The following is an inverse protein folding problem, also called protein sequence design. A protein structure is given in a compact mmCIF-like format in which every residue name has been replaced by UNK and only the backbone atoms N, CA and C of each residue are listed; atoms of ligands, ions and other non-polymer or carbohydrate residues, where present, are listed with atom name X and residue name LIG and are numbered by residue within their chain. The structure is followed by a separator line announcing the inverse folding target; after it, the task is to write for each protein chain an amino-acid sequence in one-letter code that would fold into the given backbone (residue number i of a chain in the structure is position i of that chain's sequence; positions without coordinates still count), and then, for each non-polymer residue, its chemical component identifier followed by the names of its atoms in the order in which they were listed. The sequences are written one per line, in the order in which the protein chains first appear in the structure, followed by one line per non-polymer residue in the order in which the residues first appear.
data_IF_479259678693
#
_entry.id   IF_479259678693
#
_cell.length_a   1.000
_cell.length_b   1.000
_cell.length_c   1.000
_cell.angle_alpha   90.00
_cell.angle_beta   90.00
_cell.angle_gamma   90.00
#
_symmetry.space_group_name_H-M   'P 1'
#
loop_
_entity.id
_entity.type
_entity.pdbx_description
1 polymer ?
#
# COMPACT_ATOMS: atom_id res chain seq x y z
N UNK A 1 -47.36 63.82 -13.19
CA UNK A 1 -47.94 64.55 -12.37
C UNK A 1 -48.25 63.93 -11.17
N UNK A 2 -48.09 64.72 -9.89
CA UNK A 2 -48.30 63.81 -8.43
C UNK A 2 -49.43 63.80 -8.05
N UNK A 3 -49.55 62.66 -7.42
CA UNK A 3 -50.81 62.53 -6.10
C UNK A 3 -50.79 61.48 -5.22
N UNK A 4 -49.49 61.68 -3.94
CA UNK A 4 -50.35 61.42 -3.03
C UNK A 4 -51.12 60.16 -2.23
N UNK A 5 -50.40 59.70 -1.36
CA UNK A 5 -50.90 58.88 0.12
C UNK A 5 -50.95 57.45 0.12
N UNK A 6 -50.53 56.89 0.82
CA UNK A 6 -50.67 56.44 2.20
C UNK A 6 -49.94 56.09 3.43
N UNK A 7 -49.52 56.64 4.44
CA UNK A 7 -48.58 56.56 5.67
C UNK A 7 -50.04 55.83 6.66
N UNK A 8 -49.53 55.27 7.55
CA UNK A 8 -47.87 55.69 8.63
C UNK A 8 -47.55 54.53 9.24
N UNK A 9 -46.39 55.37 9.96
CA UNK A 9 -45.34 54.48 11.28
C UNK A 9 -45.74 55.30 12.43
N UNK A 10 -45.46 54.47 13.41
CA UNK A 10 -45.61 54.89 14.62
C UNK A 10 -44.97 53.96 15.43
N UNK A 11 -43.45 54.49 16.15
CA UNK A 11 -42.78 54.49 17.32
C UNK A 11 -42.88 53.25 18.66
N UNK A 12 -42.13 52.71 18.57
CA UNK A 12 -41.63 51.96 20.30
C UNK A 12 -40.68 51.28 20.42
N UNK A 13 -39.49 51.91 21.03
CA UNK A 13 -39.06 52.48 22.18
C UNK A 13 -37.62 51.87 22.71
N UNK A 14 -36.61 52.41 22.70
CA UNK A 14 -35.32 52.55 23.84
C UNK A 14 -35.40 52.01 25.58
N UNK A 15 -35.00 51.50 25.61
CA UNK A 15 -33.86 51.82 26.80
C UNK A 15 -33.24 50.84 27.28
N UNK A 16 -31.54 50.84 27.38
CA UNK A 16 -30.78 50.94 28.60
C UNK A 16 -30.03 49.87 29.21
N UNK A 17 -28.69 49.31 29.35
CA UNK A 17 -28.14 48.56 30.12
C UNK A 17 -26.38 48.43 29.85
N UNK A 18 -26.21 49.47 31.02
CA UNK A 18 -25.17 48.93 31.35
C UNK A 18 -23.55 48.22 31.04
N UNK A 19 -22.94 49.01 31.17
CA UNK A 19 -20.97 48.42 30.94
C UNK A 19 -20.66 47.78 31.89
N UNK A 20 -20.55 46.37 32.16
CA UNK A 20 -19.61 45.95 33.55
C UNK A 20 -18.37 45.17 32.26
N UNK A 21 -17.16 45.89 32.74
CA UNK A 21 -16.18 45.42 33.26
C UNK A 21 -15.62 43.76 32.19
N UNK A 22 -14.14 45.12 31.53
CA UNK A 22 -13.29 44.27 30.82
C UNK A 22 -12.37 43.26 31.85
N UNK A 23 -12.77 41.42 31.25
CA UNK A 23 -11.92 40.80 32.06
C UNK A 23 -10.63 41.10 30.94
N UNK A 24 -9.73 41.52 31.85
CA UNK A 24 -8.11 41.32 31.15
C UNK A 24 -7.83 40.05 30.96
N UNK A 25 -8.11 39.41 29.74
CA UNK A 25 -7.58 38.14 29.43
C UNK A 25 -6.13 38.00 29.39
N UNK A 26 -5.24 37.77 30.33
CA UNK A 26 -3.68 37.65 30.78
C UNK A 26 -4.16 36.40 29.96
N UNK A 27 -2.79 37.17 28.97
CA UNK A 27 -2.30 35.68 27.69
C UNK A 27 -1.43 34.97 28.58
N UNK A 28 -1.42 33.86 28.88
CA UNK A 28 -0.97 32.60 29.08
C UNK A 28 -0.01 32.58 28.29
N UNK A 29 1.04 32.97 28.13
CA UNK A 29 2.08 31.77 27.01
C UNK A 29 2.18 31.10 27.74
N UNK A 30 1.44 29.69 27.34
CA UNK A 30 1.55 28.51 27.27
C UNK A 30 2.91 28.13 26.77
N UNK A 31 4.19 28.15 27.04
CA UNK A 31 5.33 27.34 27.27
C UNK A 31 5.03 25.93 26.52
N UNK A 32 5.22 26.11 25.46
CA UNK A 32 4.97 24.83 24.29
C UNK A 32 6.43 24.59 24.41
N UNK A 33 6.49 23.45 25.49
CA UNK A 33 7.72 22.64 25.26
C UNK A 33 7.60 22.29 23.57
N UNK A 34 8.99 21.98 23.65
CA UNK A 34 9.78 21.35 22.14
C UNK A 34 9.11 20.15 21.50
N UNK A 35 9.03 19.36 20.46
CA UNK A 35 8.36 17.81 20.71
C UNK A 35 9.96 17.13 20.86
N UNK A 36 9.47 16.29 21.48
CA UNK A 36 10.97 15.29 22.26
C UNK A 36 9.97 13.87 22.23
N UNK A 37 11.24 12.97 22.56
CA UNK A 37 10.30 11.75 23.43
C UNK A 37 12.28 11.06 23.92
N UNK A 38 12.05 11.30 25.55
CA UNK A 38 13.50 11.13 25.56
C UNK A 38 13.65 9.46 26.02
N UNK A 39 12.23 8.83 25.94
CA UNK A 39 12.77 7.09 26.29
C UNK A 39 12.84 6.44 25.21
N UNK A 40 12.34 7.31 23.85
CA UNK A 40 13.10 6.74 22.72
C UNK A 40 14.58 7.23 22.39
N UNK A 41 14.82 8.37 22.69
CA UNK A 41 16.40 8.69 22.65
C UNK A 41 17.25 7.90 23.46
N UNK A 42 16.90 7.03 24.53
CA UNK A 42 17.51 6.61 25.58
C UNK A 42 17.69 4.96 25.07
N UNK A 43 16.58 4.71 24.41
CA UNK A 43 16.58 3.07 23.47
C UNK A 43 17.04 3.03 22.12
N UNK A 44 17.16 4.21 21.30
CA UNK A 44 18.34 4.27 20.52
C UNK A 44 20.10 4.02 21.07
N UNK A 45 20.25 4.62 21.69
CA UNK A 45 21.56 4.88 22.49
C UNK A 45 21.70 3.77 23.18
N UNK A 46 21.14 3.21 23.77
CA UNK A 46 20.84 1.83 24.59
C UNK A 46 20.91 0.70 23.36
N UNK A 47 20.66 0.81 22.62
CA UNK A 47 20.20 -0.28 21.40
C UNK A 47 21.89 -0.35 20.43
N UNK A 48 22.53 1.21 20.32
CA UNK A 48 24.04 1.26 19.73
C UNK A 48 24.75 1.06 20.56
N UNK A 49 24.78 1.11 21.78
CA UNK A 49 25.49 0.16 23.06
C UNK A 49 25.44 -1.06 23.23
N UNK A 50 24.42 -2.02 22.58
CA UNK A 50 24.15 -3.50 22.75
C UNK A 50 25.52 -4.07 21.69
N UNK A 51 25.94 -3.36 21.43
CA UNK A 51 26.14 -4.18 20.26
C UNK A 51 27.39 -5.55 19.91
N UNK A 52 27.31 -6.33 21.19
CA UNK A 52 27.97 -7.77 21.29
C UNK A 52 27.18 -8.71 20.80
N UNK A 53 27.85 -9.44 19.43
CA UNK A 53 27.28 -10.50 19.15
C UNK A 53 26.42 -10.17 17.82
N UNK A 54 25.16 -11.14 18.17
CA UNK A 54 23.40 -11.80 17.21
C UNK A 54 23.49 -9.53 17.28
N UNK A 55 23.89 -9.01 18.17
CA UNK A 55 23.16 -7.32 18.18
C UNK A 55 23.65 -6.63 17.35
N UNK A 56 24.53 -7.18 16.28
CA UNK A 56 25.77 -6.15 15.61
C UNK A 56 25.02 -5.52 14.14
N UNK A 57 23.83 -6.71 13.88
CA UNK A 57 23.24 -6.28 12.60
C UNK A 57 22.03 -5.07 13.07
N UNK A 58 21.30 -4.97 14.41
CA UNK A 58 20.45 -4.48 14.48
C UNK A 58 21.18 -2.46 14.78
N UNK A 59 22.65 -2.87 14.92
CA UNK A 59 23.48 -1.56 15.73
C UNK A 59 23.32 -0.70 13.90
N UNK A 60 23.78 -1.75 12.90
CA UNK A 60 23.82 -1.26 11.30
C UNK A 60 22.74 -1.15 11.52
N UNK A 61 21.29 -1.76 10.96
CA UNK A 61 20.13 -0.91 10.75
C UNK A 61 19.14 -0.05 11.37
N UNK A 62 19.78 0.30 12.98
CA UNK A 62 19.44 1.36 13.05
C UNK A 62 20.55 2.68 12.99
N UNK A 63 21.98 2.76 12.46
CA UNK A 63 22.28 3.65 11.72
C UNK A 63 21.87 4.15 10.49
N UNK A 64 21.60 2.79 9.68
CA UNK A 64 20.99 3.06 8.33
C UNK A 64 19.74 3.99 7.88
N UNK A 65 19.19 3.87 9.37
CA UNK A 65 17.94 5.00 9.26
C UNK A 65 18.36 6.76 9.01
N UNK A 66 20.23 6.95 9.03
CA UNK A 66 20.47 7.77 8.51
C UNK A 66 20.67 8.80 10.22
N UNK A 67 20.10 8.41 11.17
CA UNK A 67 19.91 9.51 12.69
C UNK A 67 21.55 9.62 12.91
N UNK A 68 21.28 11.08 13.08
CA UNK A 68 22.80 12.05 13.56
C UNK A 68 22.84 12.60 15.14
N UNK A 69 23.48 12.83 15.57
CA UNK A 69 23.98 13.47 16.59
C UNK A 69 23.10 14.76 17.17
N UNK A 70 22.68 15.71 16.42
CA UNK A 70 22.24 16.47 16.21
C UNK A 70 20.43 16.49 16.20
N UNK A 71 20.20 15.31 16.12
CA UNK A 71 18.12 14.93 16.32
C UNK A 71 17.94 14.43 17.61
N UNK A 72 18.78 14.71 18.55
CA UNK A 72 18.63 14.40 20.21
C UNK A 72 18.07 15.49 20.36
N UNK A 73 17.04 15.90 21.21
CA UNK A 73 16.73 16.78 22.15
C UNK A 73 17.73 17.24 23.14
N UNK A 74 17.72 15.98 23.94
CA UNK A 74 18.87 16.04 25.19
C UNK A 74 20.21 16.49 24.80
N UNK A 75 21.03 17.18 25.45
CA UNK A 75 22.30 17.59 24.57
C UNK A 75 23.10 16.52 25.34
N UNK A 76 23.28 16.02 26.37
CA UNK A 76 24.06 14.60 26.59
C UNK A 76 23.50 13.65 25.70
N UNK A 77 22.96 13.23 25.02
CA UNK A 77 22.39 12.40 24.16
C UNK A 77 23.34 12.34 22.99
N UNK A 78 23.25 13.37 22.83
CA UNK A 78 23.96 14.53 21.22
C UNK A 78 26.10 13.83 21.53
N UNK A 79 25.84 14.68 22.66
CA UNK A 79 27.17 13.82 23.08
C UNK A 79 27.69 12.39 22.80
N UNK A 80 27.03 11.32 23.26
CA UNK A 80 26.89 9.99 24.13
C UNK A 80 27.26 9.54 22.69
N UNK A 81 25.91 9.93 21.26
CA UNK A 81 25.73 9.37 20.14
C UNK A 81 26.80 9.64 19.31
N UNK A 82 27.94 10.94 19.84
CA UNK A 82 28.95 11.45 18.74
C UNK A 82 30.45 10.33 19.06
N UNK A 83 30.19 10.22 20.55
CA UNK A 83 31.21 8.95 21.16
C UNK A 83 31.26 7.77 20.31
N UNK A 84 30.16 7.39 20.00
CA UNK A 84 29.45 5.89 19.45
C UNK A 84 30.13 5.81 17.90
N UNK A 85 29.75 6.84 17.17
CA UNK A 85 30.25 6.98 16.11
C UNK A 85 31.26 6.86 15.82
N UNK A 86 32.55 7.64 16.88
CA UNK A 86 33.70 7.46 16.39
C UNK A 86 34.44 6.64 16.82
N UNK A 87 34.17 5.80 18.14
CA UNK A 87 34.09 4.57 18.42
C UNK A 87 33.92 3.52 17.22
N UNK A 88 32.99 3.59 16.36
CA UNK A 88 32.47 2.47 15.15
C UNK A 88 33.57 3.28 14.19
N UNK A 89 33.75 4.29 13.91
CA UNK A 89 35.12 4.41 12.81
C UNK A 89 36.14 4.22 13.36
N UNK A 90 36.70 3.93 14.38
CA UNK A 90 37.98 3.53 14.23
C UNK A 90 38.17 1.65 14.48
N UNK A 91 36.86 0.81 14.51
CA UNK A 91 36.49 -0.50 14.47
C UNK A 91 36.86 -0.68 15.92
N UNK A 92 37.07 -0.06 17.03
CA UNK A 92 36.80 -0.53 18.41
C UNK A 92 35.40 -0.88 18.69
N UNK A 93 35.07 -2.32 19.71
CA UNK A 93 33.86 -2.44 20.61
C UNK A 93 33.02 -1.45 20.82
N UNK A 94 31.46 -0.84 20.59
CA UNK A 94 31.03 -0.08 21.44
C UNK A 94 30.29 -0.37 22.23
N UNK A 95 30.50 -0.30 23.69
CA UNK A 95 30.03 -0.60 24.77
C UNK A 95 29.61 0.30 25.72
N UNK A 96 28.84 0.13 26.83
CA UNK A 96 28.71 1.47 27.86
C UNK A 96 30.41 1.61 28.34
N UNK A 97 31.03 1.04 28.44
CA UNK A 97 32.41 0.75 29.33
C UNK A 97 33.59 1.24 28.12
N UNK A 98 33.53 1.03 27.04
CA UNK A 98 34.04 1.61 25.50
C UNK A 98 34.03 3.21 25.97
N UNK A 99 32.47 3.42 25.58
CA UNK A 99 32.16 4.91 25.35
C UNK A 99 32.01 5.63 26.66
N UNK A 100 32.27 5.03 28.09
CA UNK A 100 32.89 6.18 28.83
C UNK A 100 34.08 6.26 29.10
N UNK A 101 34.95 5.38 28.78
CA UNK A 101 36.46 5.42 28.75
C UNK A 101 36.53 6.53 27.56
N UNK A 102 35.74 6.69 26.54
CA UNK A 102 35.77 7.79 25.33
C UNK A 102 35.75 8.98 26.06
N UNK A 103 34.75 9.07 26.18
CA UNK A 103 34.17 9.99 27.28
C UNK A 103 34.71 11.05 28.22
N UNK A 104 35.24 9.95 28.87
CA UNK A 104 36.23 10.47 30.26
C UNK A 104 37.82 11.02 29.33
N UNK A 105 38.56 10.18 28.48
CA UNK A 105 39.07 10.87 27.68
C UNK A 105 39.38 12.43 27.38
N UNK A 106 37.99 12.85 26.84
CA UNK A 106 37.33 14.07 26.11
C UNK A 106 37.12 15.32 27.21
N UNK A 107 37.11 14.25 28.82
CA UNK A 107 36.56 15.09 29.61
C UNK A 107 35.35 15.40 29.33
N UNK A 108 34.08 14.66 29.12
CA UNK A 108 32.89 15.09 28.86
C UNK A 108 32.05 14.13 29.22
N UNK A 109 32.68 13.42 29.86
CA UNK A 109 31.61 12.16 30.91
C UNK A 109 30.65 12.68 32.04
N UNK A 110 31.08 13.93 32.51
CA UNK A 110 30.32 14.48 33.05
C UNK A 110 28.78 15.00 32.85
N UNK A 111 29.08 15.68 31.39
CA UNK A 111 28.19 16.21 30.91
C UNK A 111 26.73 15.05 29.76
N UNK A 112 27.64 14.17 29.83
CA UNK A 112 26.68 12.90 29.64
C UNK A 112 26.10 11.87 30.21
N UNK A 113 25.92 12.49 31.88
CA UNK A 113 25.06 11.94 32.91
C UNK A 113 26.36 11.04 33.85
N UNK A 114 27.26 10.67 33.30
CA UNK A 114 28.29 9.96 34.06
C UNK A 114 28.19 8.30 33.53
N UNK A 115 28.94 7.57 33.94
CA UNK A 115 28.90 6.21 33.42
C UNK A 115 27.67 5.67 33.81
N UNK A 116 27.02 5.62 34.87
CA UNK A 116 25.92 4.98 35.43
C UNK A 116 24.42 5.33 34.34
N UNK A 117 24.40 6.10 33.80
CA UNK A 117 23.35 7.02 32.65
C UNK A 117 23.70 6.38 31.65
N UNK A 118 25.00 6.04 31.04
CA UNK A 118 25.09 4.96 30.15
C UNK A 118 24.69 3.43 29.90
N UNK A 119 24.71 2.92 31.13
CA UNK A 119 24.02 1.30 31.53
C UNK A 119 22.26 1.87 31.46
N UNK A 120 21.95 2.76 31.97
CA UNK A 120 20.57 3.01 32.39
C UNK A 120 20.14 3.24 30.75
N UNK A 121 21.05 3.95 29.70
CA UNK A 121 20.42 4.09 28.55
C UNK A 121 19.87 2.25 27.84
N UNK A 122 20.92 1.18 28.04
CA UNK A 122 21.19 -0.10 27.62
C UNK A 122 19.90 -0.15 28.62
N UNK A 123 19.84 -0.25 29.70
CA UNK A 123 18.73 -0.91 30.61
C UNK A 123 17.33 -0.71 30.05
N UNK A 124 17.24 0.47 29.43
CA UNK A 124 15.87 1.45 29.37
C UNK A 124 15.33 0.34 27.80
N UNK A 125 15.91 -0.20 27.12
CA UNK A 125 15.55 -0.57 25.84
C UNK A 125 14.61 -2.37 26.32
N UNK A 126 13.95 -2.15 25.66
CA UNK A 126 12.56 -3.41 25.38
C UNK A 126 13.13 -4.58 24.70
N UNK A 127 13.58 -4.03 23.51
CA UNK A 127 14.25 -4.95 22.58
C UNK A 127 14.93 -4.28 21.85
N UNK A 128 16.35 -4.98 21.95
CA UNK A 128 17.55 -4.26 20.75
C UNK A 128 16.79 -4.17 18.97
N UNK A 129 16.03 -5.39 19.08
CA UNK A 129 15.47 -5.27 17.33
C UNK A 129 14.84 -3.92 17.22
N UNK A 130 14.48 -3.74 17.56
CA UNK A 130 13.40 -2.41 17.38
C UNK A 130 14.33 -1.05 17.10
N UNK A 131 15.25 -1.18 17.51
CA UNK A 131 16.41 -0.12 17.95
C UNK A 131 16.03 1.09 16.11
N UNK A 132 15.90 0.63 14.82
CA UNK A 132 15.36 1.97 13.88
C UNK A 132 14.36 1.96 13.88
N UNK A 133 13.24 1.36 14.60
CA UNK A 133 11.90 2.10 14.88
C UNK A 133 12.08 3.21 16.18
N UNK A 134 13.17 3.14 17.04
CA UNK A 134 12.98 4.08 17.82
C UNK A 134 14.00 5.29 17.29
N UNK A 135 14.45 5.06 16.31
CA UNK A 135 15.75 6.18 15.71
C UNK A 135 14.53 6.74 14.79
N UNK A 136 13.69 6.16 13.92
CA UNK A 136 12.88 6.67 13.31
C UNK A 136 11.66 7.83 14.24
N UNK A 137 11.26 7.57 15.07
CA UNK A 137 10.71 8.08 16.39
C UNK A 137 11.20 9.27 16.91
N UNK A 138 12.49 9.35 16.80
CA UNK A 138 13.68 10.51 17.55
C UNK A 138 13.54 11.81 16.31
N UNK A 139 14.27 11.01 14.98
CA UNK A 139 13.97 11.52 13.86
C UNK A 139 12.99 12.21 13.49
N UNK A 140 11.73 11.34 13.68
CA UNK A 140 10.20 12.56 13.46
C UNK A 140 10.30 13.75 14.25
N UNK A 141 10.99 13.35 15.76
CA UNK A 141 10.74 14.68 16.82
C UNK A 141 11.60 15.77 16.37
N UNK A 142 12.96 15.64 15.86
CA UNK A 142 13.85 16.22 15.35
C UNK A 142 12.91 17.31 14.38
N UNK A 143 12.43 16.85 13.47
CA UNK A 143 12.05 17.24 11.88
C UNK A 143 11.34 18.33 12.41
N UNK A 144 10.54 17.86 13.40
CA UNK A 144 9.49 18.83 14.12
C UNK A 144 9.84 19.78 14.44
N UNK A 145 10.73 19.72 15.56
CA UNK A 145 11.65 20.92 16.44
C UNK A 145 12.10 22.13 15.20
N UNK A 146 12.99 21.30 14.08
CA UNK A 146 13.59 22.17 12.78
C UNK A 146 12.71 22.57 12.16
N UNK A 147 11.50 22.34 11.83
CA UNK A 147 10.35 23.14 10.99
C UNK A 147 10.00 24.17 12.12
N UNK A 148 9.69 24.06 13.50
CA UNK A 148 9.55 25.10 14.58
C UNK A 148 10.42 25.85 14.69
N UNK A 149 11.70 25.69 14.46
CA UNK A 149 12.54 26.65 14.73
C UNK A 149 12.48 27.83 13.66
N UNK A 150 12.66 27.46 12.07
CA UNK A 150 12.79 27.45 11.50
C UNK A 150 11.20 28.55 10.92
N UNK A 151 10.26 28.18 11.23
CA UNK A 151 9.19 29.03 11.68
C UNK A 151 8.99 30.08 12.24
N UNK A 152 9.87 30.15 13.48
CA UNK A 152 9.98 31.23 14.30
C UNK A 152 11.53 32.34 13.32
N UNK A 153 12.33 31.57 12.92
CA UNK A 153 12.73 32.41 11.88
C UNK A 153 12.27 33.49 11.04
N UNK A 154 11.76 32.65 10.24
CA UNK A 154 10.59 33.68 9.34
C UNK A 154 10.03 35.05 10.10
N UNK A 155 9.25 34.08 11.44
CA UNK A 155 8.23 34.79 11.69
C UNK A 155 8.89 36.11 12.72
N UNK A 156 10.18 36.31 13.13
CA UNK A 156 10.94 36.40 14.02
C UNK A 156 11.42 37.94 12.93
N UNK A 157 11.78 37.05 11.99
CA UNK A 157 12.23 38.23 10.70
C UNK A 157 11.51 39.15 10.22
N UNK A 158 10.09 38.47 9.85
CA UNK A 158 8.89 39.55 9.44
C UNK A 158 8.10 40.60 10.29
N UNK A 159 8.84 40.06 11.59
CA UNK A 159 8.40 41.20 12.53
C UNK A 159 9.15 42.81 13.10
N UNK A 160 10.49 42.25 12.49
CA UNK A 160 11.90 43.14 12.96
C UNK A 160 11.56 44.41 12.12
N UNK A 161 10.69 44.26 10.99
CA UNK A 161 11.05 45.39 10.03
C UNK A 161 12.14 45.28 8.70
N UNK A 162 13.25 45.01 9.00
CA UNK A 162 14.49 44.77 8.92
C UNK A 162 14.75 43.88 7.01
N UNK A 163 14.72 44.84 6.16
CA UNK A 163 14.95 44.05 4.77
C UNK A 163 13.59 44.93 3.92
N UNK A 164 14.07 44.23 2.62
CA UNK A 164 12.89 44.90 1.54
C UNK A 164 11.90 43.43 1.58
N UNK A 165 10.98 43.24 0.60
CA UNK A 165 9.98 42.34 0.70
C UNK A 165 10.68 41.23 -0.46
N UNK A 166 11.72 41.51 -1.07
CA UNK A 166 12.07 40.16 -1.45
C UNK A 166 13.22 39.74 -0.54
N UNK A 167 14.03 40.23 0.59
CA UNK A 167 14.76 39.90 1.25
C UNK A 167 13.93 38.24 2.15
N UNK A 168 12.50 39.07 2.56
CA UNK A 168 11.94 38.32 3.44
C UNK A 168 11.39 37.02 2.68
N UNK A 169 11.28 36.91 1.19
CA UNK A 169 10.73 35.91 0.18
C UNK A 169 11.44 35.07 0.26
N UNK A 170 12.89 35.96 0.12
CA UNK A 170 13.94 34.81 -0.09
C UNK A 170 14.47 34.15 1.18
N UNK A 171 14.49 34.81 2.67
CA UNK A 171 14.30 33.64 3.70
C UNK A 171 13.30 32.43 3.94
N UNK A 172 11.95 33.00 3.72
CA UNK A 172 11.07 32.27 3.27
C UNK A 172 11.50 31.01 2.22
N UNK A 173 12.25 31.33 1.41
CA UNK A 173 12.02 29.82 0.49
C UNK A 173 13.03 28.88 0.75
N UNK A 174 14.14 29.77 1.47
CA UNK A 174 15.58 29.14 1.96
C UNK A 174 14.63 28.12 2.99
N UNK A 175 14.32 29.02 4.14
CA UNK A 175 13.64 28.11 5.62
C UNK A 175 12.86 27.28 5.14
N UNK A 176 11.55 27.62 4.09
CA UNK A 176 10.99 26.31 3.64
C UNK A 176 11.87 25.24 2.47
N UNK A 177 12.55 25.58 1.71
CA UNK A 177 13.48 25.01 1.02
C UNK A 177 14.45 23.44 2.21
N UNK A 178 14.73 24.35 3.64
CA UNK A 178 15.72 23.48 4.25
C UNK A 178 14.61 22.55 5.15
N UNK A 179 13.59 22.95 5.86
CA UNK A 179 11.94 22.32 6.25
C UNK A 179 12.09 20.70 5.19
N UNK A 180 11.92 21.25 3.86
CA UNK A 180 11.35 20.12 3.10
C UNK A 180 13.07 18.94 2.58
N UNK A 181 14.17 19.51 2.61
CA UNK A 181 15.54 18.78 2.84
C UNK A 181 15.32 17.78 4.26
N UNK A 182 14.91 18.40 4.82
CA UNK A 182 15.25 17.55 6.40
C UNK A 182 13.78 16.05 6.14
N UNK A 183 12.86 16.20 5.19
CA UNK A 183 11.77 15.38 5.45
C UNK A 183 12.42 13.86 5.01
N UNK A 184 13.07 13.15 5.39
CA UNK A 184 13.02 11.48 5.39
C UNK A 184 12.71 11.23 4.30
N UNK A 185 13.32 10.48 2.88
CA UNK A 185 12.68 9.97 1.55
C UNK A 185 12.31 10.75 0.51
N UNK A 186 12.34 12.04 0.76
CA UNK A 186 12.25 13.10 -0.25
C UNK A 186 13.49 13.59 -0.61
N UNK A 187 14.54 13.34 -0.22
CA UNK A 187 15.96 13.95 -0.68
C UNK A 187 16.50 12.90 -1.32
N UNK A 188 15.92 11.42 -1.61
CA UNK A 188 16.48 10.43 -1.93
C UNK A 188 16.80 10.46 -3.40
N UNK A 189 17.62 11.36 -4.09
CA UNK A 189 18.03 11.32 -5.85
C UNK A 189 17.90 9.70 -6.41
N UNK A 190 16.94 9.76 -7.28
CA UNK A 190 16.61 8.81 -7.60
C UNK A 190 18.09 7.65 -8.11
N UNK A 191 18.14 6.30 -7.96
CA UNK A 191 19.09 5.45 -8.09
C UNK A 191 19.59 5.70 -9.27
N UNK A 192 21.05 5.87 -9.43
CA UNK A 192 21.39 5.65 -10.69
C UNK A 192 21.62 4.09 -11.27
N UNK A 193 21.96 3.76 -12.44
CA UNK A 193 22.21 2.31 -12.92
C UNK A 193 22.69 1.20 -11.99
N UNK A 194 23.90 2.04 -11.56
CA UNK A 194 24.86 1.44 -10.94
C UNK A 194 24.47 0.63 -9.59
N UNK A 195 23.41 1.46 -8.58
CA UNK A 195 22.59 1.22 -7.44
C UNK A 195 21.62 -0.01 -7.65
N UNK A 196 21.38 0.04 -8.92
CA UNK A 196 20.29 -1.02 -9.02
C UNK A 196 21.04 -3.10 -9.71
N UNK A 197 22.40 -2.68 -10.35
CA UNK A 197 23.49 -3.52 -10.74
C UNK A 197 23.08 -4.68 -10.06
N UNK A 198 23.48 -4.51 -8.62
CA UNK A 198 23.58 -5.81 -8.05
C UNK A 198 22.31 -6.72 -7.61
N UNK A 199 21.30 -5.63 -7.13
CA UNK A 199 19.78 -6.00 -7.31
C UNK A 199 19.42 -6.67 -8.69
N UNK A 200 19.77 -6.66 -9.65
CA UNK A 200 19.67 -7.12 -10.78
C UNK A 200 20.31 -8.19 -11.15
N UNK A 201 21.21 -8.39 -10.64
CA UNK A 201 22.06 -9.50 -10.78
C UNK A 201 21.40 -10.48 -9.60
N UNK A 202 20.88 -10.39 -8.62
CA UNK A 202 20.71 -11.29 -7.75
C UNK A 202 19.63 -11.72 -8.43
N UNK A 203 18.20 -10.78 -9.09
CA UNK A 203 16.82 -11.31 -9.13
C UNK A 203 17.13 -12.34 -10.42
N UNK A 204 18.36 -11.85 -11.20
CA UNK A 204 18.56 -13.16 -12.39
C UNK A 204 18.56 -14.38 -12.17
N UNK A 205 19.91 -14.37 -10.88
CA UNK A 205 20.39 -15.60 -10.38
C UNK A 205 19.12 -17.03 -9.99
N UNK A 206 18.32 -15.85 -9.08
CA UNK A 206 17.09 -16.61 -8.44
C UNK A 206 15.70 -17.20 -9.74
N UNK A 207 15.78 -16.41 -11.07
CA UNK A 207 15.54 -16.90 -12.31
C UNK A 207 15.48 -18.18 -12.62
N UNK A 208 17.21 -18.26 -12.88
CA UNK A 208 17.76 -19.54 -13.60
C UNK A 208 17.92 -20.34 -12.27
N UNK A 209 17.55 -20.27 -11.46
CA UNK A 209 17.45 -21.71 -10.17
C UNK A 209 15.96 -22.01 -10.02
N UNK A 210 15.14 -21.20 -10.62
CA UNK A 210 14.01 -21.62 -11.11
C UNK A 210 12.80 -21.60 -10.20
N UNK A 211 13.09 -19.90 -9.22
CA UNK A 211 12.13 -19.03 -9.03
C UNK A 211 11.38 -18.13 -10.12
N UNK A 212 9.87 -18.63 -9.85
CA UNK A 212 9.11 -18.38 -10.70
C UNK A 212 8.91 -16.39 -10.42
N UNK A 213 8.59 -15.59 -10.65
CA UNK A 213 8.87 -14.18 -11.01
C UNK A 213 7.49 -14.00 -10.66
N UNK A 214 6.18 -14.52 -10.75
CA UNK A 214 4.91 -14.13 -10.60
C UNK A 214 4.06 -15.34 -9.78
N UNK A 215 2.69 -15.34 -9.56
CA UNK A 215 1.83 -16.05 -9.05
C UNK A 215 1.27 -16.78 -9.64
N UNK A 216 1.10 -17.86 -9.98
CA UNK A 216 0.24 -18.88 -10.64
C UNK A 216 -1.02 -18.18 -10.96
N UNK A 217 -1.43 -18.29 -12.66
CA UNK A 217 -3.34 -18.18 -13.17
C UNK A 217 -3.90 -19.39 -12.69
N UNK A 218 -2.53 -20.53 -12.80
CA UNK A 218 -3.24 -21.89 -12.39
C UNK A 218 -3.44 -22.55 -14.05
N UNK A 219 -2.90 -21.79 -15.46
CA UNK A 219 -2.42 -22.22 -16.50
C UNK A 219 -1.51 -22.61 -16.69
N UNK A 220 -0.38 -23.43 -17.26
CA UNK A 220 0.54 -23.52 -17.29
C UNK A 220 1.65 -23.11 -18.31
N UNK A 221 0.86 -22.94 -19.38
CA UNK A 221 1.13 -22.33 -20.50
C UNK A 221 0.87 -20.63 -20.54
N UNK A 222 -0.10 -20.11 -19.66
CA UNK A 222 -0.40 -18.62 -19.75
C UNK A 222 0.61 -18.12 -18.54
N UNK A 223 1.25 -18.80 -17.49
CA UNK A 223 2.04 -18.49 -16.64
C UNK A 223 3.51 -18.13 -17.47
N UNK A 224 3.54 -19.23 -18.19
CA UNK A 224 4.94 -19.37 -19.20
C UNK A 224 5.33 -18.39 -20.00
N UNK A 225 4.04 -18.01 -20.91
CA UNK A 225 3.93 -16.63 -21.59
C UNK A 225 3.54 -15.36 -20.77
N UNK A 226 3.30 -15.18 -19.54
CA UNK A 226 3.05 -13.96 -18.81
C UNK A 226 3.95 -13.64 -17.92
N UNK A 227 4.67 -14.45 -17.60
CA UNK A 227 5.42 -14.75 -16.59
C UNK A 227 5.10 -14.61 -15.14
N UNK A 228 4.03 -15.21 -15.09
CA UNK A 228 2.79 -15.18 -13.72
C UNK A 228 2.54 -13.95 -13.50
N UNK A 229 1.88 -13.60 -12.63
CA UNK A 229 1.54 -12.32 -11.67
C UNK A 229 2.19 -11.43 -10.68
N UNK A 230 2.59 -10.99 -11.46
CA UNK A 230 3.93 -10.01 -10.93
C UNK A 230 3.23 -8.73 -9.52
N UNK A 231 3.49 -8.87 -8.54
CA UNK A 231 3.71 -7.46 -8.07
C UNK A 231 3.85 -5.90 -8.81
N UNK A 232 2.47 -4.50 -8.24
CA UNK A 232 2.42 -3.41 -9.01
C UNK A 232 2.27 -3.79 -10.41
N UNK A 233 1.49 -4.16 -10.97
CA UNK A 233 1.35 -4.77 -12.33
C UNK A 233 -0.36 -5.26 -12.19
N UNK A 234 -0.89 -4.51 -13.36
CA UNK A 234 -2.60 -4.85 -13.80
C UNK A 234 -2.72 -6.21 -14.75
N UNK A 235 -3.41 -7.27 -14.75
CA UNK A 235 -3.85 -7.36 -16.13
C UNK A 235 -5.36 -7.28 -16.12
N UNK A 236 -5.14 -7.00 -16.98
CA UNK A 236 -7.39 -7.57 -17.63
C UNK A 236 -7.62 -8.45 -18.92
N UNK A 237 -8.68 -9.04 -17.73
CA UNK A 237 -9.37 -10.49 -18.77
C UNK A 237 -10.63 -9.60 -19.07
N UNK A 238 -10.86 -9.53 -20.45
CA UNK A 238 -11.78 -9.25 -21.24
C UNK A 238 -13.05 -10.81 -21.75
N UNK A 239 -13.82 -10.44 -21.60
CA UNK A 239 -14.63 -11.05 -22.60
C UNK A 239 -16.32 -10.99 -22.83
N UNK A 240 -16.77 -11.25 -23.77
CA UNK A 240 -18.55 -10.95 -23.81
C UNK A 240 -19.32 -11.49 -22.69
N UNK A 241 -20.18 -11.81 -22.28
CA UNK A 241 -21.19 -12.41 -20.98
C UNK A 241 -21.21 -13.42 -21.77
N UNK A 242 -21.15 -14.37 -20.65
CA UNK A 242 -21.61 -15.63 -20.37
C UNK A 242 -20.35 -16.70 -20.89
N UNK A 243 -18.86 -15.88 -21.46
CA UNK A 243 -17.99 -16.60 -21.97
C UNK A 243 -16.91 -17.37 -20.86
N UNK A 244 -17.32 -16.86 -19.94
CA UNK A 244 -16.43 -17.14 -18.23
C UNK A 244 -15.59 -16.52 -17.71
N UNK A 245 -15.42 -14.71 -18.16
CA UNK A 245 -14.18 -13.88 -17.15
C UNK A 245 -14.42 -14.12 -15.65
N UNK A 246 -15.77 -14.54 -15.04
CA UNK A 246 -15.35 -14.46 -13.96
C UNK A 246 -14.65 -15.61 -13.25
N UNK A 247 -15.36 -16.60 -13.90
CA UNK A 247 -14.72 -17.84 -13.46
C UNK A 247 -13.38 -18.07 -13.99
N UNK A 248 -12.60 -17.90 -14.56
CA UNK A 248 -11.14 -17.88 -14.70
C UNK A 248 -10.63 -16.81 -13.55
N UNK A 249 -11.12 -15.42 -13.12
CA UNK A 249 -10.49 -14.90 -12.37
C UNK A 249 -10.60 -15.56 -11.06
N UNK A 250 -11.60 -16.20 -10.97
CA UNK A 250 -11.50 -17.11 -9.88
C UNK A 250 -10.88 -17.92 -9.58
N UNK A 251 -10.69 -18.98 -10.65
CA UNK A 251 -9.69 -19.76 -10.86
C UNK A 251 -8.41 -19.51 -10.60
N UNK A 252 -8.09 -18.44 -11.03
CA UNK A 252 -6.95 -17.92 -10.87
C UNK A 252 -6.28 -17.71 -9.63
N UNK A 253 -7.29 -16.76 -9.08
CA UNK A 253 -7.41 -16.44 -7.31
C UNK A 253 -7.38 -17.85 -6.61
N UNK A 254 -8.21 -18.28 -6.79
CA UNK A 254 -7.40 -19.81 -6.20
C UNK A 254 -6.55 -20.52 -6.05
N UNK A 255 -5.92 -20.63 -7.33
CA UNK A 255 -4.61 -21.33 -7.61
C UNK A 255 -3.64 -20.37 -7.06
N UNK A 256 -3.76 -19.36 -7.04
CA UNK A 256 -2.21 -18.68 -6.14
C UNK A 256 -2.62 -18.49 -4.61
N UNK A 257 -3.96 -18.80 -4.21
CA UNK A 257 -3.96 -18.70 -2.80
C UNK A 257 -3.91 -20.20 -2.42
N UNK A 258 -3.78 -20.66 -2.96
CA UNK A 258 -3.66 -22.39 -2.80
C UNK A 258 -1.99 -22.41 -2.53
N UNK A 259 -1.27 -21.69 -3.64
CA UNK A 259 0.47 -21.68 -3.46
C UNK A 259 0.81 -21.01 -2.24
N UNK A 260 -0.26 -20.08 -1.02
CA UNK A 260 -0.24 -19.26 -0.01
C UNK A 260 -0.17 -17.64 -0.22
N UNK A 261 -0.35 -17.37 -1.45
CA UNK A 261 -0.60 -16.16 -1.65
C UNK A 261 -1.97 -15.47 -0.89
N UNK A 262 -1.52 -14.49 -0.08
CA UNK A 262 -2.84 -13.58 0.20
C UNK A 262 -3.52 -12.68 -0.96
N UNK A 263 -4.92 -13.08 -1.19
CA UNK A 263 -5.91 -12.72 -2.16
C UNK A 263 -6.89 -12.58 -1.81
N UNK A 264 -7.42 -11.33 -2.94
CA UNK A 264 -8.98 -10.48 -2.12
C UNK A 264 -9.60 -10.61 -3.64
N UNK A 265 -10.83 -11.47 -3.43
CA UNK A 265 -11.53 -11.04 -4.71
C UNK A 265 -12.78 -10.51 -4.33
N UNK A 266 -13.16 -9.25 -5.07
CA UNK A 266 -14.18 -8.26 -4.92
C UNK A 266 -14.57 -8.26 -6.02
N UNK A 267 -15.91 -8.52 -5.45
CA UNK A 267 -17.51 -8.73 -6.63
C UNK A 267 -18.60 -7.65 -6.39
N UNK A 268 -18.69 -6.92 -7.20
CA UNK A 268 -19.91 -6.11 -7.54
C UNK A 268 -21.54 -6.96 -8.00
N UNK A 269 -21.25 -7.89 -9.17
CA UNK A 269 -22.04 -8.86 -9.38
C UNK A 269 -22.69 -9.41 -8.67
N UNK A 270 -21.75 -10.73 -7.98
CA UNK A 270 -21.78 -11.87 -7.42
C UNK A 270 -22.14 -12.06 -5.86
N UNK A 271 -22.97 -12.81 -5.55
CA UNK A 271 -23.19 -12.68 -3.95
C UNK A 271 -21.70 -13.66 -3.05
N UNK A 272 -21.77 -13.47 -2.42
CA UNK A 272 -20.57 -14.21 -1.30
C UNK A 272 -20.41 -15.85 -1.81
N UNK A 273 -21.99 -16.23 -1.44
CA UNK A 273 -22.51 -17.57 -1.66
C UNK A 273 -22.27 -18.09 -3.15
N UNK A 274 -22.53 -17.36 -3.88
CA UNK A 274 -22.29 -17.60 -5.51
C UNK A 274 -21.03 -17.95 -5.75
N UNK A 275 -20.20 -17.12 -5.26
CA UNK A 275 -18.50 -17.56 -5.52
C UNK A 275 -18.26 -18.66 -4.70
N UNK A 276 -18.66 -18.92 -3.53
CA UNK A 276 -18.42 -19.94 -2.38
C UNK A 276 -18.93 -21.35 -3.41
N UNK A 277 -19.85 -21.67 -4.14
CA UNK A 277 -20.57 -22.54 -4.80
C UNK A 277 -19.49 -22.66 -6.25
N UNK A 278 -19.25 -21.33 -6.63
CA UNK A 278 -18.30 -21.93 -7.51
C UNK A 278 -16.59 -22.47 -7.21
N UNK A 279 -15.97 -22.06 -6.00
CA UNK A 279 -14.79 -22.91 -5.81
C UNK A 279 -15.20 -24.07 -5.46
N UNK A 280 -16.18 -24.49 -4.47
CA UNK A 280 -16.91 -25.67 -4.12
C UNK A 280 -16.82 -26.42 -5.83
N UNK A 281 -17.73 -26.61 -6.58
CA UNK A 281 -17.70 -26.85 -7.93
C UNK A 281 -16.54 -27.28 -8.50
N UNK A 282 -15.51 -25.82 -8.53
CA UNK A 282 -14.45 -26.72 -9.36
C UNK A 282 -13.00 -27.08 -8.87
N UNK A 283 -13.07 -26.83 -7.51
CA UNK A 283 -12.13 -27.96 -6.47
C UNK A 283 -12.86 -29.37 -6.34
N UNK A 284 -13.72 -29.41 -6.17
CA UNK A 284 -14.67 -30.71 -5.71
C UNK A 284 -15.04 -31.64 -6.92
N UNK A 285 -14.83 -31.00 -8.45
CA UNK A 285 -15.79 -31.61 -9.69
C UNK A 285 -16.76 -31.60 -9.42
N UNK A 286 -17.61 -31.09 -9.07
CA UNK A 286 -18.97 -31.02 -8.70
C UNK A 286 -19.59 -30.13 -9.93
N UNK A 287 -21.10 -31.00 -9.93
CA UNK A 287 -21.75 -30.30 -11.37
C UNK A 287 -22.44 -28.99 -10.51
N UNK A 288 -22.18 -27.66 -10.78
CA UNK A 288 -22.61 -26.16 -10.18
C UNK A 288 -23.81 -26.88 -10.28
N UNK A 289 -24.74 -26.91 -11.25
CA UNK A 289 -26.17 -26.45 -10.82
C UNK A 289 -26.83 -27.93 -9.48
N UNK A 290 -26.12 -28.77 -9.35
CA UNK A 290 -26.44 -29.47 -8.18
C UNK A 290 -26.45 -28.78 -6.69
N UNK A 291 -25.31 -27.86 -6.51
CA UNK A 291 -24.70 -26.92 -5.72
C UNK A 291 -25.87 -25.45 -5.61
N UNK A 292 -26.72 -25.41 -6.40
CA UNK A 292 -27.31 -23.70 -6.97
C UNK A 292 -29.14 -24.66 -6.63
N UNK A 293 -29.79 -25.12 -7.57
CA UNK A 293 -30.61 -25.39 -7.97
C UNK A 293 -31.38 -27.15 -7.49
N UNK A 294 -31.22 -27.93 -8.39
CA UNK A 294 -31.52 -29.08 -9.11
C UNK A 294 -30.54 -30.22 -8.49
N UNK A 295 -31.58 -31.18 -7.46
CA UNK A 295 -31.56 -32.42 -7.31
C UNK A 295 -30.39 -32.85 -6.25
N UNK A 296 -29.77 -31.29 -5.55
CA UNK A 296 -29.30 -31.56 -4.20
C UNK A 296 -27.70 -32.29 -4.69
N UNK A 297 -26.71 -32.15 -3.38
CA UNK A 297 -25.63 -33.05 -3.52
C UNK A 297 -26.05 -34.33 -3.11
N UNK A 298 -25.10 -35.69 -3.87
CA UNK A 298 -25.67 -37.30 -3.11
C UNK A 298 -24.55 -37.20 -1.74
N UNK A 299 -25.12 -37.98 -1.69
CA UNK A 299 -24.55 -38.64 -0.26
C UNK A 299 -22.78 -38.27 -0.56
N UNK A 300 -22.35 -38.80 -1.76
CA UNK A 300 -20.36 -39.01 -2.06
C UNK A 300 -20.45 -36.94 -2.14
N UNK A 301 -21.16 -36.15 -3.14
CA UNK A 301 -21.08 -35.09 -3.09
C UNK A 301 -21.09 -34.11 -1.76
N UNK A 302 -21.95 -34.51 -0.52
CA UNK A 302 -21.55 -34.12 1.08
C UNK A 302 -19.63 -34.54 1.43
N UNK A 303 -19.66 -35.70 1.08
CA UNK A 303 -18.29 -36.04 1.54
C UNK A 303 -17.11 -35.22 0.50
N UNK A 304 -17.33 -34.86 -0.35
CA UNK A 304 -16.57 -34.27 -0.94
C UNK A 304 -16.60 -32.28 -0.71
N UNK A 305 -17.74 -31.94 -0.52
CA UNK A 305 -17.51 -30.65 0.78
C UNK A 305 -17.06 -30.75 1.99
N UNK A 306 -17.28 -31.74 2.28
CA UNK A 306 -17.05 -31.85 3.98
C UNK A 306 -14.98 -32.36 4.00
N UNK A 307 -14.65 -32.71 2.88
CA UNK A 307 -13.36 -32.74 2.80
C UNK A 307 -12.81 -31.66 2.27
N UNK A 308 -13.52 -30.91 1.15
CA UNK A 308 -12.69 -29.38 0.92
C UNK A 308 -12.89 -28.15 2.01
N UNK A 309 -13.94 -28.67 2.83
CA UNK A 309 -14.41 -28.02 4.45
C UNK A 309 -12.80 -27.99 5.37
N UNK A 310 -12.57 -29.19 5.38
CA UNK A 310 -11.46 -29.42 6.18
C UNK A 310 -9.89 -29.08 5.52
N UNK A 311 -9.74 -29.43 4.19
CA UNK A 311 -8.58 -29.72 3.51
C UNK A 311 -7.69 -28.52 2.73
N UNK A 312 -9.35 -27.64 2.37
CA UNK A 312 -8.88 -26.33 1.61
C UNK A 312 -9.25 -25.05 2.11
N UNK A 313 -10.57 -25.30 2.73
CA UNK A 313 -11.47 -24.06 2.94
C UNK A 313 -10.97 -23.12 4.04
N UNK A 314 -10.30 -23.71 4.97
CA UNK A 314 -9.96 -23.66 6.59
C UNK A 314 -8.69 -22.86 5.95
N UNK A 315 -7.91 -23.04 5.53
CA UNK A 315 -6.56 -23.16 5.45
C UNK A 315 -6.39 -22.01 4.18
N UNK A 316 -7.28 -21.74 3.61
CA UNK A 316 -7.35 -20.60 1.94
C UNK A 316 -6.96 -19.35 1.82
N UNK A 317 -5.73 -18.93 1.94
CA UNK A 317 -6.01 -17.12 2.07
C UNK A 317 -6.68 -16.12 1.63
N UNK A 318 -7.73 -16.63 0.93
CA UNK A 318 -8.25 -15.97 -0.27
C UNK A 318 -9.53 -15.16 1.02
N UNK A 319 -9.63 -13.93 0.50
CA UNK A 319 -10.88 -12.77 0.92
C UNK A 319 -12.17 -13.07 -0.19
N UNK A 320 -13.55 -13.19 0.36
CA UNK A 320 -14.18 -12.78 -0.49
C UNK A 320 -14.70 -11.78 -0.09
N UNK A 321 -14.75 -9.87 -0.79
CA UNK A 321 -15.48 -8.69 -0.48
C UNK A 321 -16.82 -8.38 -1.90
N UNK A 322 -17.64 -7.96 -0.91
CA UNK A 322 -18.95 -7.37 -1.62
C UNK A 322 -19.20 -6.16 -0.95
N UNK A 323 -18.88 -4.98 -2.04
CA UNK A 323 -18.88 -3.30 -1.41
C UNK A 323 -20.11 -3.19 -1.19
N UNK A 324 -20.62 -2.82 -0.02
CA UNK A 324 -22.40 -2.19 -0.31
C UNK A 324 -22.67 -1.20 -1.38
N UNK A 325 -21.06 0.15 -1.41
CA UNK A 325 -21.74 0.80 -2.74
C UNK A 325 -20.86 0.60 -3.79
N UNK A 326 -20.96 0.83 -5.11
CA UNK A 326 -20.07 0.39 -6.08
C UNK A 326 -18.95 1.67 -6.15
N UNK A 327 -18.42 2.37 -5.09
CA UNK A 327 -17.52 3.36 -5.29
C UNK A 327 -15.91 2.78 -5.03
N UNK A 328 -15.14 3.16 -5.82
CA UNK A 328 -13.83 2.34 -5.89
C UNK A 328 -12.92 2.67 -4.17
N UNK A 329 -13.34 3.66 -3.87
CA UNK A 329 -12.75 3.71 -2.64
C UNK A 329 -13.21 2.47 -1.63
N UNK A 330 -14.09 1.55 -1.47
CA UNK A 330 -14.45 1.00 -0.67
C UNK A 330 -13.71 -0.36 -1.00
N UNK A 331 -13.12 -0.14 -2.23
CA UNK A 331 -12.41 -1.57 -2.82
C UNK A 331 -10.76 -0.94 -2.16
N UNK A 332 -10.48 -0.09 -2.42
CA UNK A 332 -9.33 0.54 -2.05
C UNK A 332 -8.88 0.28 -0.33
N UNK A 333 -9.82 1.10 0.42
CA UNK A 333 -9.43 0.64 1.71
C UNK A 333 -10.02 -0.80 2.60
N UNK A 334 -11.04 -1.59 1.84
CA UNK A 334 -10.49 -2.86 1.96
C UNK A 334 -9.19 -4.06 1.70
N UNK A 335 -8.79 -3.58 0.65
CA UNK A 335 -7.69 -3.39 -0.50
C UNK A 335 -6.91 -3.16 1.16
N UNK A 336 -6.14 -2.03 2.03
CA UNK A 336 -5.26 -1.43 2.47
C UNK A 336 -5.28 -2.18 4.00
N UNK A 337 -6.68 -2.60 4.20
CA UNK A 337 -7.20 -3.58 5.51
C UNK A 337 -6.60 -5.05 5.38
N UNK A 338 -6.72 -5.54 3.98
CA UNK A 338 -6.03 -6.59 3.69
C UNK A 338 -4.30 -6.66 4.44
N UNK A 339 -3.79 -5.78 3.66
CA UNK A 339 -2.18 -5.15 3.54
C UNK A 339 -2.21 -5.28 5.36
N UNK A 340 -2.83 -4.67 6.10
CA UNK A 340 -2.64 -3.95 7.79
C UNK A 340 -2.59 -5.42 8.22
N UNK A 341 -3.68 -6.49 8.03
CA UNK A 341 -3.77 -7.77 8.87
C UNK A 341 -2.73 -9.12 8.76
N UNK A 342 -2.83 -9.34 7.43
CA UNK A 342 -2.34 -10.48 6.42
C UNK A 342 -1.09 -10.36 5.24
N UNK A 343 -0.99 -9.20 4.86
CA UNK A 343 -0.73 -8.68 3.18
C UNK A 343 -1.47 -8.95 2.43
N UNK A 344 -1.07 -8.23 0.82
CA UNK A 344 -2.35 -8.48 -0.12
C UNK A 344 -1.07 -8.45 -1.35
N UNK A 345 -1.04 -9.89 -1.86
CA UNK A 345 -0.44 -10.05 -2.85
C UNK A 345 -1.29 -10.20 -4.51
N UNK A 346 -2.63 -10.23 -4.29
CA UNK A 346 -3.60 -10.44 -5.26
C UNK A 346 -4.93 -9.98 -5.32
N UNK A 347 -5.06 -8.82 -5.73
CA UNK A 347 -6.75 -7.97 -5.70
C UNK A 347 -7.17 -8.15 -6.77
N UNK A 348 -8.69 -8.85 -7.24
CA UNK A 348 -9.74 -9.17 -8.36
C UNK A 348 -10.43 -8.68 -8.16
N UNK A 349 -10.88 -7.49 -9.16
CA UNK A 349 -11.81 -6.92 -9.15
C UNK A 349 -12.99 -7.27 -10.22
N UNK A 350 -14.04 -7.57 -9.81
CA UNK A 350 -15.14 -7.70 -10.88
C UNK A 350 -16.20 -6.79 -10.66
N UNK A 351 -16.83 -5.98 -11.54
CA UNK A 351 -16.72 -5.82 -13.21
C UNK A 351 -16.35 -3.84 -12.93
N UNK A 352 -15.25 -4.13 -13.94
CA UNK A 352 -14.88 -2.44 -13.66
C UNK A 352 -15.50 -1.57 -13.94
N UNK A 353 -16.33 -1.69 -14.72
CA UNK A 353 -17.66 -0.53 -15.72
C UNK A 353 -18.75 -0.08 -14.53
N UNK A 354 -19.20 -1.59 -13.43
CA UNK A 354 -19.65 -1.19 -12.42
C UNK A 354 -19.53 -0.23 -11.23
N UNK A 355 -17.93 0.33 -11.36
CA UNK A 355 -17.31 1.08 -10.35
C UNK A 355 -17.84 2.80 -10.37
N UNK A 356 -18.48 3.19 -10.08
CA UNK A 356 -19.08 4.30 -9.94
C UNK A 356 -18.23 5.48 -9.16
N UNK A 357 -17.72 6.42 -10.01
CA UNK A 357 -17.10 7.71 -9.13
C UNK A 357 -17.57 8.94 -8.96
N UNK A 358 -17.53 9.09 -7.59
CA UNK A 358 -18.24 9.97 -6.83
C UNK A 358 -18.33 11.89 -7.07
N UNK A 359 -17.70 12.10 -8.34
CA UNK A 359 -17.10 13.33 -8.78
C UNK A 359 -17.31 13.97 -9.75
N UNK A 360 -17.92 14.86 -9.83
CA UNK A 360 -19.15 15.80 -11.23
C UNK A 360 -19.81 15.09 -11.75
N UNK A 361 -21.06 15.84 -11.15
CA UNK A 361 -22.00 16.35 -12.77
C UNK A 361 -21.36 16.54 -13.92
N UNK A 362 -21.42 15.58 -14.33
CA UNK A 362 -21.02 15.99 -16.00
C UNK A 362 -19.49 15.22 -16.24
N UNK A 363 -19.10 13.90 -16.16
CA UNK A 363 -18.17 13.23 -16.79
C UNK A 363 -18.87 12.07 -17.29
N UNK A 364 -18.16 11.64 -18.30
CA UNK A 364 -18.36 10.69 -19.24
C UNK A 364 -18.09 8.81 -19.06
N UNK A 365 -19.30 8.46 -19.22
CA UNK A 365 -18.52 7.21 -19.16
C UNK A 365 -17.23 6.42 -19.52
N UNK A 366 -16.65 7.01 -20.59
CA UNK A 366 -15.00 6.48 -20.86
C UNK A 366 -14.29 7.71 -19.67
N UNK A 367 -14.64 8.41 -19.29
CA UNK A 367 -13.89 9.25 -18.66
C UNK A 367 -13.68 8.50 -16.83
N UNK A 368 -14.72 8.23 -16.80
CA UNK A 368 -15.10 7.25 -15.01
C UNK A 368 -14.11 5.88 -15.09
N UNK A 369 -14.25 5.53 -15.80
CA UNK A 369 -13.31 4.05 -16.86
C UNK A 369 -11.95 4.65 -16.49
N UNK A 370 -11.84 5.64 -17.49
CA UNK A 370 -10.13 5.77 -17.52
C UNK A 370 -10.10 5.73 -15.81
N UNK A 371 -10.62 6.61 -15.04
CA UNK A 371 -10.12 7.14 -13.66
C UNK A 371 -10.32 6.02 -12.82
N UNK A 372 -11.12 4.99 -12.81
CA UNK A 372 -11.07 3.54 -12.36
C UNK A 372 -9.65 2.90 -12.68
N UNK A 373 -9.50 2.60 -13.63
CA UNK A 373 -8.31 2.08 -14.66
C UNK A 373 -6.57 2.78 -13.73
N UNK A 374 -6.91 4.08 -13.78
CA UNK A 374 -5.92 4.57 -13.42
C UNK A 374 -5.66 4.50 -11.56
N UNK A 375 -6.91 4.52 -11.21
CA UNK A 375 -6.95 4.36 -9.49
C UNK A 375 -6.30 2.89 -9.12
N UNK A 376 -6.62 1.71 -9.96
CA UNK A 376 -6.29 0.70 -9.53
C UNK A 376 -5.35 0.33 -10.21
N UNK A 377 -4.10 0.89 -11.47
CA UNK A 377 -3.21 1.12 -11.35
C UNK A 377 -2.42 1.20 -10.26
N UNK A 378 -2.50 2.35 -10.08
CA UNK A 378 -1.87 3.12 -8.75
C UNK A 378 -1.84 2.10 -7.13
N UNK A 379 -3.51 1.57 -7.19
CA UNK A 379 -3.48 0.66 -5.92
C UNK A 379 -2.23 -0.27 -5.92
N UNK A 380 -1.87 -1.13 -7.38
CA UNK A 380 -0.96 -1.98 -7.77
C UNK A 380 0.12 -1.60 -6.95
N UNK A 381 0.77 -0.50 -7.58
CA UNK A 381 2.06 -0.11 -6.93
C UNK A 381 2.04 0.41 -6.16
N UNK A 382 1.07 1.15 -5.20
CA UNK A 382 1.87 1.46 -3.65
C UNK A 382 1.17 0.14 -2.80
N UNK A 383 0.28 -0.61 -3.05
CA UNK A 383 0.14 -1.85 -2.17
C UNK A 383 1.28 -3.22 -2.66
N UNK A 384 1.91 -2.87 -3.89
CA UNK A 384 2.99 -3.53 -4.25
C UNK A 384 2.07 -5.50 -4.79
N UNK A 385 0.73 -4.90 -5.18
CA UNK A 385 0.40 -5.63 -5.42
C UNK A 385 -0.34 -6.32 -6.73
N UNK A 386 -0.94 -7.62 -7.13
CA UNK A 386 -1.07 -7.70 -8.56
C UNK A 386 -2.82 -7.48 -8.17
N UNK A 387 -2.89 -6.93 -9.62
CA UNK A 387 -4.45 -6.79 -10.08
C UNK A 387 -5.28 -7.35 -11.23
N UNK A 388 -6.17 -8.34 -11.01
CA UNK A 388 -6.92 -8.53 -11.65
C UNK A 388 -7.88 -7.67 -11.97
N UNK A 389 -8.13 -6.73 -13.12
CA UNK A 389 -9.56 -6.19 -13.49
C UNK A 389 -10.15 -6.71 -14.71
N UNK A 390 -11.76 -7.32 -13.89
CA UNK A 390 -12.10 -7.45 -15.40
C UNK A 390 -13.19 -6.21 -16.00
N UNK A 391 -13.12 -6.94 -17.21
CA UNK A 391 -13.65 -6.10 -18.51
C UNK A 391 -14.59 -6.53 -19.22
N UNK A 392 -15.48 -6.20 -19.47
CA UNK A 392 -16.61 -6.98 -20.79
C UNK A 392 -16.66 -5.86 -21.82
N UNK A 393 -16.43 -6.77 -23.54
CA UNK A 393 -16.82 -6.59 -24.85
C UNK A 393 -18.07 -6.03 -24.96
N UNK A 394 -17.81 -5.15 -25.87
CA UNK A 394 -19.09 -4.72 -26.12
C UNK A 394 -19.32 -5.85 -27.58
N UNK A 395 -20.67 -5.83 -28.23
CA UNK A 395 -21.06 -6.23 -29.30
C UNK A 395 -20.29 -6.99 -30.63
N UNK A 396 -18.87 -5.78 -30.73
CA UNK A 396 -18.70 -5.93 -32.25
C UNK A 396 -16.73 -6.60 -30.92
N UNK A 397 -16.81 -6.93 -29.87
CA UNK A 397 -16.01 -7.44 -28.97
C UNK A 397 -14.75 -6.49 -29.07
N UNK A 398 -15.01 -5.59 -29.01
CA UNK A 398 -14.18 -4.79 -28.39
C UNK A 398 -14.26 -3.44 -27.23
N UNK A 399 -12.89 -3.44 -27.08
CA UNK A 399 -13.07 -2.68 -25.77
C UNK A 399 -13.08 -1.18 -25.84
N UNK A 400 -14.54 -0.33 -26.53
CA UNK A 400 -14.52 0.36 -27.46
C UNK A 400 -14.26 1.78 -26.21
N UNK A 401 -15.03 1.45 -24.84
CA UNK A 401 -14.69 2.29 -24.00
C UNK A 401 -13.72 2.76 -22.88
N UNK A 402 -12.52 1.37 -23.33
CA UNK A 402 -11.72 1.13 -22.51
C UNK A 402 -9.91 1.25 -22.77
N UNK A 403 -9.87 1.87 -24.02
CA UNK A 403 -8.66 2.32 -24.66
C UNK A 403 -7.41 2.76 -23.33
N UNK A 404 -8.16 3.31 -22.14
CA UNK A 404 -7.40 3.82 -20.97
C UNK A 404 -6.72 2.58 -20.32
N UNK A 405 -7.72 1.73 -19.88
CA UNK A 405 -7.84 0.22 -19.44
C UNK A 405 -6.55 -0.46 -20.21
N UNK A 406 -7.36 -0.60 -21.48
CA UNK A 406 -5.68 -1.12 -22.18
C UNK A 406 -4.43 -0.54 -21.97
N UNK A 407 -4.20 0.57 -21.45
CA UNK A 407 -2.79 1.39 -21.62
C UNK A 407 -2.33 1.18 -20.59
N UNK A 408 -3.42 1.41 -18.94
CA UNK A 408 -2.62 0.66 -18.18
C UNK A 408 -2.18 -0.66 -17.73
N UNK A 409 -2.68 -1.40 -17.92
CA UNK A 409 -2.80 -2.97 -18.14
C UNK A 409 -1.16 -3.25 -18.51
N UNK A 410 -0.60 -3.64 -18.05
CA UNK A 410 1.06 -5.10 -17.88
C UNK A 410 0.29 -6.09 -19.12
N UNK A 411 -1.08 -6.68 -18.84
CA UNK A 411 -1.30 -7.60 -19.33
C UNK A 411 -2.98 -7.53 -19.88
N UNK A 412 -3.20 -8.44 -21.37
CA UNK A 412 -4.25 -8.36 -21.45
C UNK A 412 -4.86 -9.29 -22.09
N UNK A 413 -6.22 -10.11 -21.52
CA UNK A 413 -6.24 -11.44 -21.66
C UNK A 413 -7.66 -11.47 -22.45
N UNK A 414 -8.26 -11.58 -23.40
CA UNK A 414 -9.19 -12.02 -23.84
C UNK A 414 -9.47 -13.38 -23.94
N UNK A 415 -10.95 -13.89 -23.87
CA UNK A 415 -11.46 -14.92 -23.60
C UNK A 415 -12.15 -15.18 -24.88
N UNK A 416 -12.28 -16.20 -25.87
CA UNK A 416 -12.96 -16.48 -26.73
C UNK A 416 -13.26 -18.14 -26.82
N UNK A 417 -14.37 -18.24 -27.15
CA UNK A 417 -14.99 -19.81 -27.20
C UNK A 417 -15.46 -20.14 -28.36
N UNK A 418 -14.83 -20.98 -28.86
CA UNK A 418 -15.01 -21.33 -30.50
C UNK A 418 -16.46 -21.81 -30.11
N UNK A 419 -17.12 -22.74 -29.05
CA UNK A 419 -18.20 -23.75 -29.35
C UNK A 419 -19.86 -22.92 -28.68
N UNK A 420 -19.59 -21.80 -28.35
CA UNK A 420 -20.62 -21.00 -28.01
C UNK A 420 -21.06 -20.36 -29.73
N UNK A 421 -20.12 -20.30 -30.70
CA UNK A 421 -21.03 -19.43 -31.89
C UNK A 421 -21.19 -20.56 -32.69
N UNK A 422 -20.40 -21.63 -32.41
CA UNK A 422 -20.78 -23.06 -33.22
C UNK A 422 -20.77 -24.30 -32.46
N UNK A 423 -22.22 -24.82 -31.65
CA UNK A 423 -22.41 -25.75 -31.30
C UNK A 423 -22.00 -27.25 -31.46
N UNK A 424 -21.54 -27.23 -33.17
CA UNK A 424 -21.01 -28.51 -33.18
C UNK A 424 -20.03 -28.05 -33.73
N UNK A 425 -18.71 -27.28 -32.88
CA UNK A 425 -17.33 -26.97 -33.05
C UNK A 425 -16.32 -28.13 -32.64
N UNK A 426 -15.77 -28.55 -33.84
CA UNK A 426 -14.51 -29.74 -33.18
C UNK A 426 -14.01 -29.55 -31.97
N UNK A 427 -14.03 -28.24 -31.45
CA UNK A 427 -13.38 -27.59 -30.71
C UNK A 427 -14.47 -27.59 -29.05
N UNK A 428 -15.46 -28.50 -28.94
CA UNK A 428 -16.58 -28.19 -27.94
C UNK A 428 -15.78 -28.26 -27.05
N UNK A 429 -16.13 -27.60 -25.61
CA UNK A 429 -15.19 -27.68 -24.52
C UNK A 429 -13.39 -26.80 -24.18
N UNK A 430 -13.42 -26.50 -25.59
CA UNK A 430 -11.97 -25.92 -25.41
C UNK A 430 -12.27 -24.10 -25.09
N UNK A 431 -11.56 -23.09 -24.38
CA UNK A 431 -11.17 -21.83 -24.85
C UNK A 431 -9.84 -21.60 -25.43
N UNK A 432 -10.17 -20.48 -26.24
CA UNK A 432 -8.73 -19.88 -26.31
C UNK A 432 -8.43 -18.29 -25.04
N UNK A 433 -7.65 -18.19 -24.73
CA UNK A 433 -6.80 -16.98 -24.14
C UNK A 433 -6.30 -16.48 -24.73
N UNK A 434 -6.37 -15.49 -25.60
CA UNK A 434 -5.88 -14.62 -26.47
C UNK A 434 -5.14 -13.15 -26.22
N UNK A 435 -3.98 -13.20 -25.74
CA UNK A 435 -2.94 -12.42 -24.90
C UNK A 435 -2.65 -11.58 -26.03
N UNK A 436 -3.67 -10.37 -25.92
CA UNK A 436 -3.52 -8.80 -26.83
C UNK A 436 -2.63 -8.12 -26.46
N UNK A 437 -2.40 -8.07 -25.40
CA UNK A 437 -1.09 -7.35 -24.80
C UNK A 437 -0.45 -7.93 -23.68
N UNK A 438 1.13 -7.83 -23.76
CA UNK A 438 2.00 -8.44 -22.84
C UNK A 438 3.02 -7.68 -23.01
N UNK A 439 3.07 -6.72 -21.50
CA UNK A 439 5.07 -6.26 -21.40
C UNK A 439 6.18 -7.21 -20.88
N UNK A 440 5.79 -8.46 -20.43
CA UNK A 440 7.09 -8.80 -20.16
C UNK A 440 7.09 -10.10 -21.24
N UNK A 441 6.85 -10.09 -22.49
CA UNK A 441 6.75 -10.93 -23.46
C UNK A 441 5.94 -11.22 -24.49
N UNK A 442 5.99 -12.43 -25.45
CA UNK A 442 5.27 -11.75 -27.06
C UNK A 442 3.92 -12.06 -26.36
N UNK A 443 2.66 -11.63 -27.67
CA UNK A 443 1.37 -12.22 -27.62
C UNK A 443 1.57 -13.37 -28.53
N UNK A 444 0.43 -14.00 -27.54
CA UNK A 444 0.14 -15.21 -27.57
C UNK A 444 -1.00 -15.82 -27.66
N UNK A 445 -1.54 -16.83 -28.04
CA UNK A 445 -3.11 -17.88 -27.75
C UNK A 445 -2.56 -18.56 -26.88
N UNK A 446 -3.28 -19.07 -25.91
CA UNK A 446 -2.94 -20.27 -25.17
C UNK A 446 -3.87 -20.53 -25.20
N UNK A 447 -4.30 -21.99 -25.44
CA UNK A 447 -5.70 -22.63 -25.76
C UNK A 447 -5.58 -23.86 -23.72
N UNK A 448 -6.98 -23.77 -23.16
CA UNK A 448 -7.51 -24.30 -22.25
C UNK A 448 -8.70 -25.16 -22.40
N UNK A 449 -8.86 -26.01 -21.19
CA UNK A 449 -10.19 -26.99 -21.09
C UNK A 449 -11.23 -25.99 -20.13
N UNK A 450 -12.40 -25.61 -20.77
CA UNK A 450 -13.74 -25.19 -20.54
C UNK A 450 -14.44 -25.98 -19.86
N UNK A 451 -14.53 -26.29 -18.82
CA UNK A 451 -15.43 -27.46 -17.69
C UNK A 451 -16.37 -26.30 -17.54
N UNK A 452 -17.00 -25.70 -17.70
CA UNK A 452 -17.93 -25.03 -17.49
C UNK A 452 -19.58 -25.27 -16.43
N UNK A 453 -19.91 -26.68 -16.47
CA UNK A 453 -20.32 -27.32 -15.48
C UNK A 453 -19.89 -27.46 -14.16
N UNK A 454 -19.07 -27.56 -14.11
CA UNK A 454 -17.90 -27.42 -12.85
C UNK A 454 -17.17 -25.84 -12.25
N UNK A 455 -17.47 -24.81 -13.40
CA UNK A 455 -17.10 -23.34 -12.91
C UNK A 455 -16.01 -23.39 -13.04
N UNK A 456 -14.93 -24.31 -14.29
CA UNK A 456 -13.64 -24.59 -14.16
C UNK A 456 -12.84 -24.41 -15.38
N UNK A 457 -11.80 -23.34 -15.24
CA UNK A 457 -10.87 -23.83 -16.88
C UNK A 457 -9.44 -24.69 -16.26
N UNK A 458 -8.95 -25.32 -16.92
CA UNK A 458 -7.85 -26.46 -16.89
C UNK A 458 -7.20 -26.43 -17.79
N UNK A 459 -5.84 -26.79 -17.34
CA UNK A 459 -4.55 -26.85 -18.81
C UNK A 459 -5.17 -27.87 -19.09
N UNK A 460 -4.70 -27.90 -20.73
CA UNK A 460 -5.10 -29.07 -21.50
C UNK A 460 -3.99 -30.23 -21.44
N UNK A 461 -2.71 -30.68 -20.68
CA UNK A 461 -2.52 -30.75 -20.17
C UNK A 461 -2.37 -32.06 -18.99
N UNK A 462 -4.10 -31.66 -17.84
CA UNK A 462 -4.83 -31.88 -16.89
C UNK A 462 -5.78 -32.70 -17.35
N UNK A 463 -6.56 -32.07 -18.56
CA UNK A 463 -7.64 -32.25 -18.76
C UNK A 463 -8.12 -34.35 -19.04
#
# INVERSE_FOLDING_TARGET
MSSTRDLPAQSRSAPDATPERGGVVQDRQVLRTPPHNLEAEQAVLGTLMSSTGAAGRYFAETLETGITAGEYYRPAHTTIHRAICDLHQKGDVVDPVTVAAQLTERGELSKAGGAGYLHACVEAVPTVANGAHYAEIVRAKAYRRAAIESAQKVLQYAYSEEGNEDDVRSLVEREFTAIVAGMPGLNAAPPVVDDLYLDFVAELEEIQEGRKIGLSYGISDLDAVTCGMRPGNVTVIAAASGVGKSTLALNAAVAAAKSGAQVMFSSLEMSSTELMQKIAAAEGRLALHHLTQQGGLSPEGWKVIERLGRELFRTLPLRVYRPDSAALRDIESAARACVRADGLDILVVDYLQLVEIETARSITREQAVAAVSRGLKNLSVQLECHVIALSQLNEDGMMRESRAIKNDASVVIKIERPDLDEPESPRAGEVDLVIEKNRFGPRATVSAAAQMHYSRFVDMAQT
#
